data_IF_982297888913
#
_entry.id   IF_982297888913
#
_cell.length_a   1.000
_cell.length_b   1.000
_cell.length_c   1.000
_cell.angle_alpha   90.00
_cell.angle_beta   90.00
_cell.angle_gamma   90.00
#
_symmetry.space_group_name_H-M   'P 1'
#
loop_
_entity.id
_entity.type
_entity.pdbx_description
1 polymer ?
#
# COMPACT_ATOMS: atom_id res chain seq x y z
N UNK A 1 -21.81 -28.11 -31.12
CA UNK A 1 -22.10 -28.71 -32.38
C UNK A 1 -22.06 -30.25 -32.32
N UNK A 2 -23.03 -30.60 -33.39
CA UNK A 2 -23.13 -32.28 -33.31
C UNK A 2 -21.72 -32.74 -33.79
N UNK A 3 -21.28 -32.07 -34.72
CA UNK A 3 -20.23 -32.80 -34.69
C UNK A 3 -19.12 -32.60 -34.03
N UNK A 4 -18.97 -31.59 -32.93
CA UNK A 4 -17.94 -31.76 -31.80
C UNK A 4 -18.06 -32.86 -31.00
N UNK A 5 -19.30 -33.16 -30.74
CA UNK A 5 -19.90 -34.26 -30.07
C UNK A 5 -19.63 -35.60 -30.35
N UNK A 6 -19.62 -35.70 -31.90
CA UNK A 6 -19.28 -36.84 -32.66
C UNK A 6 -17.67 -37.09 -32.65
N UNK A 7 -16.90 -36.36 -32.65
CA UNK A 7 -15.35 -35.87 -32.37
C UNK A 7 -15.30 -36.38 -30.98
N UNK A 8 -15.58 -36.30 -30.32
CA UNK A 8 -15.37 -36.36 -28.40
C UNK A 8 -16.11 -37.54 -28.34
N UNK A 9 -17.06 -38.76 -29.01
CA UNK A 9 -16.94 -39.63 -28.93
C UNK A 9 -16.02 -40.62 -29.75
N UNK A 10 -16.07 -40.31 -30.94
CA UNK A 10 -14.70 -41.16 -31.45
C UNK A 10 -13.36 -41.08 -30.53
N UNK A 11 -12.95 -40.16 -29.96
CA UNK A 11 -11.81 -39.88 -28.95
C UNK A 11 -12.27 -40.97 -27.90
N UNK A 12 -13.23 -40.58 -26.83
CA UNK A 12 -13.30 -41.62 -26.45
C UNK A 12 -13.31 -43.12 -26.37
N UNK A 13 -13.51 -43.47 -27.74
CA UNK A 13 -13.61 -44.80 -28.21
C UNK A 13 -12.33 -45.41 -28.44
N UNK A 14 -11.30 -44.71 -29.09
CA UNK A 14 -10.39 -44.62 -29.14
C UNK A 14 -9.31 -44.51 -28.36
N UNK A 15 -9.56 -44.05 -26.93
CA UNK A 15 -9.05 -43.74 -26.05
C UNK A 15 -9.24 -45.46 -25.32
N UNK A 16 -10.51 -45.81 -25.12
CA UNK A 16 -10.39 -46.59 -24.50
C UNK A 16 -10.21 -48.43 -25.19
N UNK A 17 -9.43 -47.98 -26.84
CA UNK A 17 -8.90 -49.17 -27.17
C UNK A 17 -6.93 -49.58 -26.53
N UNK A 18 -6.78 -48.12 -26.01
CA UNK A 18 -5.43 -48.18 -25.31
C UNK A 18 -5.45 -48.90 -24.05
N UNK A 19 -6.40 -48.72 -23.63
CA UNK A 19 -6.44 -49.72 -22.32
C UNK A 19 -7.11 -50.64 -21.52
N UNK A 20 -7.57 -51.59 -22.80
CA UNK A 20 -8.48 -52.71 -22.70
C UNK A 20 -8.29 -53.65 -21.64
N UNK A 21 -7.28 -54.17 -20.95
CA UNK A 21 -6.82 -54.91 -20.54
C UNK A 21 -6.66 -54.36 -18.53
N UNK A 22 -7.22 -53.19 -18.46
CA UNK A 22 -7.12 -52.09 -17.22
C UNK A 22 -8.58 -51.05 -17.53
N UNK A 23 -9.37 -52.54 -16.55
CA UNK A 23 -10.63 -51.99 -16.08
C UNK A 23 -10.91 -50.58 -15.47
N UNK A 24 -9.43 -50.26 -14.10
CA UNK A 24 -10.03 -49.12 -13.64
C UNK A 24 -9.54 -48.08 -14.34
N UNK A 25 -8.24 -48.12 -15.51
CA UNK A 25 -8.40 -46.68 -15.98
C UNK A 25 -9.78 -46.56 -17.57
N UNK A 26 -10.10 -47.56 -17.73
CA UNK A 26 -11.44 -48.01 -18.58
C UNK A 26 -12.06 -46.69 -17.67
N UNK A 27 -13.02 -46.96 -17.14
CA UNK A 27 -13.67 -46.53 -16.07
C UNK A 27 -13.20 -45.34 -15.80
N UNK A 28 -12.30 -44.83 -15.40
CA UNK A 28 -11.69 -43.58 -15.34
C UNK A 28 -11.89 -42.58 -16.36
N UNK A 29 -11.30 -43.33 -17.89
CA UNK A 29 -11.23 -42.67 -19.05
C UNK A 29 -12.90 -42.27 -19.24
N UNK A 30 -13.55 -43.11 -19.41
CA UNK A 30 -15.13 -43.13 -19.19
C UNK A 30 -15.85 -42.07 -19.00
N UNK A 31 -15.43 -41.72 -17.43
CA UNK A 31 -15.83 -40.75 -16.46
C UNK A 31 -15.57 -39.15 -17.02
N UNK A 32 -14.62 -39.14 -17.34
CA UNK A 32 -14.13 -37.75 -18.05
C UNK A 32 -14.62 -37.92 -18.91
N UNK A 33 -14.81 -38.45 -20.07
CA UNK A 33 -15.35 -38.12 -21.26
C UNK A 33 -16.62 -37.81 -21.21
N UNK A 34 -17.72 -39.01 -20.47
CA UNK A 34 -19.05 -38.25 -20.16
C UNK A 34 -19.30 -37.22 -19.61
N UNK A 35 -18.52 -37.03 -18.66
CA UNK A 35 -18.43 -35.51 -18.10
C UNK A 35 -18.20 -34.57 -18.91
N UNK A 36 -17.32 -34.15 -19.76
CA UNK A 36 -17.05 -33.37 -20.97
C UNK A 36 -17.86 -33.43 -21.64
N UNK A 37 -17.99 -34.28 -21.89
CA UNK A 37 -19.48 -34.57 -23.16
C UNK A 37 -20.92 -33.74 -22.68
N UNK A 38 -21.09 -34.25 -21.63
CA UNK A 38 -22.70 -33.67 -20.65
C UNK A 38 -22.38 -32.57 -20.82
N UNK A 39 -21.40 -31.69 -20.34
CA UNK A 39 -20.48 -30.48 -20.39
C UNK A 39 -20.91 -29.56 -21.29
N UNK A 40 -20.33 -29.98 -22.15
CA UNK A 40 -20.50 -29.53 -23.89
C UNK A 40 -21.81 -29.15 -24.33
N UNK A 41 -22.74 -29.98 -23.78
CA UNK A 41 -24.22 -30.15 -24.46
C UNK A 41 -25.15 -29.30 -23.85
N UNK A 42 -24.75 -29.04 -22.75
CA UNK A 42 -25.12 -27.81 -21.58
C UNK A 42 -25.18 -26.22 -22.09
N UNK A 43 -26.24 -25.71 -21.95
CA UNK A 43 -26.03 -24.75 -22.56
C UNK A 43 -25.60 -23.40 -21.48
N UNK A 44 -24.35 -22.82 -22.52
CA UNK A 44 -23.71 -21.61 -21.54
C UNK A 44 -24.10 -21.23 -20.74
N UNK A 45 -23.56 -20.95 -19.24
CA UNK A 45 -24.48 -20.27 -18.13
C UNK A 45 -24.53 -19.14 -18.34
N UNK A 46 -25.68 -18.05 -17.99
CA UNK A 46 -26.00 -16.91 -17.72
C UNK A 46 -24.67 -16.11 -17.04
N UNK A 47 -24.53 -14.85 -17.61
CA UNK A 47 -23.43 -14.18 -16.43
C UNK A 47 -23.86 -13.20 -15.52
N UNK A 48 -23.17 -13.32 -14.69
CA UNK A 48 -23.59 -12.88 -12.99
C UNK A 48 -23.65 -11.56 -12.89
N UNK A 49 -24.23 -10.35 -13.70
CA UNK A 49 -24.67 -8.93 -12.66
C UNK A 49 -24.39 -8.84 -11.51
N UNK A 50 -23.34 -7.94 -11.47
CA UNK A 50 -23.41 -7.00 -10.25
C UNK A 50 -23.52 -5.85 -10.46
N UNK A 51 -25.30 -5.01 -9.72
CA UNK A 51 -25.69 -3.52 -10.09
C UNK A 51 -25.03 -2.92 -9.15
N UNK A 52 -25.24 -1.02 -9.59
CA UNK A 52 -24.51 -1.03 -8.66
C UNK A 52 -25.84 -0.39 -7.94
N UNK A 53 -25.80 0.09 -6.32
CA UNK A 53 -26.57 0.44 -5.13
C UNK A 53 -27.00 2.01 -5.69
N UNK A 54 -25.65 2.72 -5.94
CA UNK A 54 -25.86 4.52 -6.42
C UNK A 54 -25.15 4.65 -7.44
N UNK A 55 -25.66 5.99 -8.44
CA UNK A 55 -25.47 6.27 -9.73
C UNK A 55 -23.61 5.62 -9.53
N UNK A 56 -22.76 6.53 -8.14
CA UNK A 56 -21.69 6.33 -8.52
C UNK A 56 -20.98 5.12 -8.61
N UNK A 57 -21.76 3.61 -8.43
CA UNK A 57 -21.25 2.85 -8.41
C UNK A 57 -21.61 1.79 -9.68
N UNK A 58 -20.40 1.47 -10.66
CA UNK A 58 -20.82 1.07 -11.65
C UNK A 58 -21.55 -0.36 -11.94
N UNK A 59 -21.94 -0.41 -12.60
CA UNK A 59 -22.18 -2.08 -12.81
C UNK A 59 -21.30 -2.86 -13.74
N UNK A 60 -21.10 -3.96 -13.02
CA UNK A 60 -20.13 -5.15 -13.84
C UNK A 60 -20.81 -6.19 -13.77
N UNK A 61 -19.87 -6.96 -14.63
CA UNK A 61 -20.76 -8.60 -15.18
C UNK A 61 -19.43 -9.48 -14.85
N UNK A 62 -19.25 -10.43 -14.34
CA UNK A 62 -19.25 -11.64 -14.27
C UNK A 62 -19.32 -12.85 -15.04
N UNK A 63 -18.62 -13.91 -16.25
CA UNK A 63 -18.61 -15.13 -16.59
C UNK A 63 -19.10 -15.81 -15.67
N UNK A 64 -19.91 -16.92 -15.70
CA UNK A 64 -19.94 -17.55 -14.49
C UNK A 64 -19.18 -18.64 -14.94
N UNK A 65 -18.35 -18.76 -15.38
CA UNK A 65 -17.42 -19.94 -15.90
C UNK A 65 -16.17 -19.26 -14.93
N UNK A 66 -16.28 -18.24 -14.61
CA UNK A 66 -15.10 -17.47 -14.12
C UNK A 66 -15.21 -17.80 -12.91
N UNK A 67 -16.14 -17.46 -12.23
CA UNK A 67 -16.83 -17.77 -10.80
C UNK A 67 -16.63 -19.38 -10.23
N UNK A 68 -16.89 -20.27 -11.36
CA UNK A 68 -17.41 -21.52 -10.83
C UNK A 68 -15.73 -22.54 -10.94
N UNK A 69 -14.59 -21.55 -11.56
CA UNK A 69 -13.41 -22.02 -11.59
C UNK A 69 -12.31 -21.31 -9.86
N UNK A 70 -13.49 -20.69 -9.83
CA UNK A 70 -12.81 -20.21 -8.46
C UNK A 70 -12.57 -20.80 -7.31
N UNK A 71 -11.73 -20.45 -6.25
CA UNK A 71 -12.17 -21.01 -4.63
C UNK A 71 -13.15 -21.16 -4.40
N UNK A 72 -14.01 -22.31 -3.77
CA UNK A 72 -15.50 -22.10 -2.85
C UNK A 72 -14.87 -21.72 -1.84
N UNK A 73 -15.61 -20.71 -1.56
CA UNK A 73 -15.57 -20.08 0.28
C UNK A 73 -16.50 -20.23 0.79
N UNK A 74 -16.70 -21.34 1.72
CA UNK A 74 -18.01 -21.27 2.34
C UNK A 74 -18.80 -20.18 3.13
N UNK A 75 -20.02 -20.53 2.96
CA UNK A 75 -21.15 -19.21 3.56
C UNK A 75 -21.93 -19.70 4.83
N UNK A 76 -21.20 -19.14 5.74
CA UNK A 76 -22.21 -19.11 6.91
C UNK A 76 -23.46 -18.64 7.10
N UNK A 77 -24.80 -19.72 7.90
CA UNK A 77 -25.66 -19.05 7.64
C UNK A 77 -26.01 -19.46 9.51
N UNK A 78 -27.15 -18.75 10.07
CA UNK A 78 -27.53 -18.86 11.27
C UNK A 78 -29.34 -19.05 11.14
N UNK A 79 -29.60 -20.10 11.38
CA UNK A 79 -30.77 -20.79 10.96
C UNK A 79 -31.58 -21.03 12.55
N UNK A 80 -33.11 -21.09 12.88
CA UNK A 80 -32.93 -21.79 14.50
C UNK A 80 -32.96 -23.34 14.41
N UNK A 81 -32.94 -24.23 13.52
CA UNK A 81 -33.04 -25.28 13.11
C UNK A 81 -31.78 -26.31 13.54
N UNK A 82 -30.51 -25.67 13.25
CA UNK A 82 -29.38 -25.58 13.15
C UNK A 82 -29.15 -26.65 14.59
N UNK A 83 -27.90 -27.45 14.34
CA UNK A 83 -27.02 -27.70 15.14
C UNK A 83 -26.25 -27.41 15.99
N UNK A 84 -26.18 -27.58 17.13
CA UNK A 84 -25.46 -26.91 18.60
C UNK A 84 -23.87 -26.71 17.82
N UNK A 85 -23.31 -27.38 16.72
CA UNK A 85 -22.03 -27.23 16.38
C UNK A 85 -21.85 -26.32 15.24
N UNK A 86 -22.90 -26.48 14.33
CA UNK A 86 -22.96 -25.56 13.36
C UNK A 86 -23.34 -23.62 14.05
N UNK A 87 -24.05 -23.62 14.50
CA UNK A 87 -23.92 -22.33 15.36
C UNK A 87 -22.99 -22.04 16.17
N UNK A 88 -22.36 -22.67 16.92
CA UNK A 88 -21.16 -22.10 17.31
C UNK A 88 -19.85 -21.77 16.03
N UNK A 89 -20.13 -22.49 15.15
CA UNK A 89 -19.03 -22.27 13.96
C UNK A 89 -19.24 -20.88 12.91
N UNK A 90 -20.74 -20.56 12.89
CA UNK A 90 -21.40 -19.46 12.45
C UNK A 90 -21.33 -18.77 13.23
N UNK A 91 -21.03 -18.08 14.56
CA UNK A 91 -20.89 -17.61 15.47
C UNK A 91 -19.08 -17.44 15.49
N UNK A 92 -18.01 -18.13 14.90
CA UNK A 92 -16.64 -18.24 15.21
C UNK A 92 -16.27 -17.51 13.87
N UNK A 93 -17.60 -17.76 12.82
CA UNK A 93 -17.03 -17.53 11.94
C UNK A 93 -17.79 -15.31 11.16
N UNK A 94 -18.29 -15.23 12.05
CA UNK A 94 -18.56 -13.68 12.66
C UNK A 94 -17.21 -13.26 13.17
N UNK A 95 -17.26 -13.95 14.34
CA UNK A 95 -15.64 -13.25 14.98
C UNK A 95 -14.72 -13.01 14.23
N UNK A 96 -14.58 -13.63 13.22
CA UNK A 96 -13.43 -13.56 12.54
C UNK A 96 -13.34 -12.43 11.56
N UNK A 97 -14.92 -12.51 10.69
CA UNK A 97 -15.19 -11.54 9.63
C UNK A 97 -14.83 -10.21 10.25
N UNK A 98 -15.58 -9.93 11.58
CA UNK A 98 -15.53 -8.35 12.23
C UNK A 98 -14.46 -8.12 12.65
N UNK A 99 -13.58 -8.90 13.48
CA UNK A 99 -12.59 -8.54 14.18
C UNK A 99 -11.71 -9.06 13.69
N UNK A 100 -11.45 -9.63 12.37
CA UNK A 100 -9.73 -10.04 11.68
C UNK A 100 -9.38 -11.02 12.35
N UNK A 101 -9.92 -12.05 13.20
CA UNK A 101 -9.49 -13.05 14.03
C UNK A 101 -10.58 -13.94 15.06
N UNK A 102 -10.13 -14.98 15.50
CA UNK A 102 -10.78 -15.70 16.70
C UNK A 102 -10.67 -15.14 17.95
N UNK A 103 -11.38 -14.72 18.53
CA UNK A 103 -11.53 -13.87 19.97
C UNK A 103 -11.70 -14.37 20.98
N UNK A 104 -12.98 -15.96 20.77
CA UNK A 104 -13.29 -17.10 21.92
C UNK A 104 -12.52 -17.41 22.98
N UNK A 105 -10.80 -17.56 22.44
CA UNK A 105 -9.82 -17.56 23.71
C UNK A 105 -9.25 -16.45 23.91
N UNK A 106 -9.02 -15.00 23.45
CA UNK A 106 -7.97 -13.85 23.83
C UNK A 106 -8.03 -13.28 24.40
N UNK A 107 -9.48 -13.10 25.48
CA UNK A 107 -9.78 -11.72 26.06
C UNK A 107 -10.71 -11.54 27.13
N UNK A 108 -11.15 -12.92 27.51
CA UNK A 108 -12.10 -13.00 28.59
C UNK A 108 -13.59 -12.30 28.53
N UNK A 109 -13.73 -11.92 27.56
CA UNK A 109 -14.78 -10.84 27.12
C UNK A 109 -16.30 -10.81 27.15
N UNK A 110 -17.15 -10.24 28.15
CA UNK A 110 -18.88 -10.73 27.88
C UNK A 110 -19.56 -10.41 26.80
N UNK A 111 -18.63 -11.54 25.91
CA UNK A 111 -20.24 -11.52 24.78
C UNK A 111 -20.93 -12.56 24.31
N UNK A 112 -20.80 -13.36 25.67
CA UNK A 112 -21.93 -14.49 26.24
C UNK A 112 -22.91 -14.10 26.30
N UNK A 113 -23.61 -13.23 26.37
CA UNK A 113 -24.75 -12.87 26.59
C UNK A 113 -25.58 -12.46 25.03
N UNK A 114 -24.92 -12.17 24.20
CA UNK A 114 -25.06 -12.00 22.64
C UNK A 114 -24.95 -13.41 22.19
N UNK A 115 -24.45 -13.96 22.42
CA UNK A 115 -23.89 -15.94 21.92
C UNK A 115 -25.15 -16.70 22.42
N UNK A 116 -25.82 -16.15 23.28
CA UNK A 116 -26.72 -16.92 23.56
C UNK A 116 -28.38 -16.36 23.28
N UNK A 117 -28.37 -15.05 23.17
CA UNK A 117 -29.12 -14.72 22.20
C UNK A 117 -29.46 -14.71 20.65
N UNK A 118 -28.31 -14.50 19.84
CA UNK A 118 -28.30 -15.38 18.84
C UNK A 118 -28.39 -17.16 18.42
N UNK A 119 -27.94 -17.58 19.35
CA UNK A 119 -28.60 -19.13 19.76
C UNK A 119 -29.62 -19.51 19.41
N UNK A 120 -30.40 -19.14 20.57
CA UNK A 120 -31.64 -18.99 21.07
C UNK A 120 -32.80 -18.14 19.71
N UNK A 121 -32.55 -17.19 19.21
CA UNK A 121 -33.06 -16.69 17.68
C UNK A 121 -33.38 -15.52 17.70
N UNK A 122 -33.21 -15.22 19.47
CA UNK A 122 -34.06 -13.74 19.56
C UNK A 122 -33.80 -12.78 19.13
N UNK A 123 -32.07 -12.86 18.22
CA UNK A 123 -32.05 -11.70 17.67
C UNK A 123 -31.42 -12.38 16.06
N UNK A 124 -30.98 -11.95 15.39
CA UNK A 124 -30.97 -12.38 14.00
C UNK A 124 -29.15 -12.21 13.68
N UNK A 125 -28.75 -13.04 12.89
CA UNK A 125 -27.71 -12.81 12.34
C UNK A 125 -26.71 -10.90 12.61
N UNK A 126 -27.60 -10.64 11.09
CA UNK A 126 -27.81 -8.52 11.62
C UNK A 126 -27.69 -8.21 12.40
N UNK A 127 -28.55 -8.46 13.34
CA UNK A 127 -27.93 -8.02 14.83
C UNK A 127 -27.62 -8.25 15.46
N UNK A 128 -26.65 -9.31 15.56
CA UNK A 128 -25.88 -9.85 16.42
C UNK A 128 -24.35 -9.53 15.85
N UNK A 129 -24.06 -8.88 13.88
CA UNK A 129 -23.08 -8.01 13.66
C UNK A 129 -23.49 -6.43 14.17
N UNK A 130 -24.58 -5.99 14.11
CA UNK A 130 -24.58 -4.74 14.79
C UNK A 130 -23.93 -4.74 16.22
N UNK A 131 -24.84 -5.28 16.83
CA UNK A 131 -24.58 -5.31 18.57
C UNK A 131 -22.63 -5.49 18.91
N UNK A 132 -22.15 -6.26 17.65
CA UNK A 132 -20.39 -6.81 17.47
C UNK A 132 -19.66 -5.03 17.63
N UNK A 133 -20.40 -4.70 16.17
CA UNK A 133 -19.97 -2.88 15.87
C UNK A 133 -20.18 -2.28 16.69
N UNK A 134 -21.48 -2.32 17.43
CA UNK A 134 -21.45 -1.40 18.43
C UNK A 134 -20.58 -1.75 19.66
N UNK A 135 -19.52 -2.60 20.40
CA UNK A 135 -19.21 -2.99 21.33
C UNK A 135 -18.17 -2.02 21.55
N UNK A 136 -18.07 -2.43 22.83
CA UNK A 136 -16.35 -1.58 23.43
C UNK A 136 -14.91 -2.38 22.72
N UNK A 137 -15.12 -3.27 22.89
CA UNK A 137 -14.25 -4.34 21.99
C UNK A 137 -13.82 -3.81 20.84
N UNK A 138 -14.96 -3.75 19.94
CA UNK A 138 -14.61 -3.14 18.21
C UNK A 138 -14.26 -2.07 18.42
N UNK A 139 -14.65 -0.71 19.51
CA UNK A 139 -14.28 0.63 19.25
C UNK A 139 -12.94 0.36 19.96
N UNK A 140 -12.37 -0.54 20.95
CA UNK A 140 -11.25 -0.29 21.48
C UNK A 140 -9.91 -0.69 20.26
N UNK A 141 -10.30 -1.48 19.34
CA UNK A 141 -9.40 -2.19 18.63
C UNK A 141 -9.28 -1.39 16.93
N UNK A 142 -10.43 -0.77 16.83
CA UNK A 142 -10.65 -0.87 15.22
C UNK A 142 -11.67 0.96 15.22
N UNK A 143 -11.80 1.40 16.35
CA UNK A 143 -12.09 3.00 16.04
C UNK A 143 -11.27 3.80 16.91
N UNK A 144 -10.81 3.63 17.82
CA UNK A 144 -9.56 4.53 19.01
C UNK A 144 -7.99 4.89 18.56
N UNK A 145 -7.77 4.10 17.59
CA UNK A 145 -6.40 3.81 17.26
C UNK A 145 -6.31 4.33 16.06
N UNK A 146 -7.83 4.95 15.12
CA UNK A 146 -7.43 5.21 13.65
C UNK A 146 -7.81 6.45 13.58
N UNK A 147 -7.91 7.39 12.55
CA UNK A 147 -8.69 8.26 12.13
C UNK A 147 -10.01 7.88 11.65
N UNK A 148 -10.78 8.63 11.74
CA UNK A 148 -12.49 8.28 11.12
C UNK A 148 -12.18 7.78 9.61
N UNK A 149 -11.19 8.54 8.61
CA UNK A 149 -11.63 8.06 6.90
C UNK A 149 -10.54 6.81 6.82
N UNK A 150 -10.01 6.25 8.11
CA UNK A 150 -9.46 4.46 8.14
C UNK A 150 -10.28 3.59 8.95
N UNK A 151 -10.68 4.42 9.56
CA UNK A 151 -12.23 3.69 10.65
C UNK A 151 -13.50 3.29 9.16
N UNK A 152 -13.84 4.24 8.57
CA UNK A 152 -14.76 3.84 7.20
C UNK A 152 -13.86 3.03 6.69
N UNK A 153 -12.55 2.85 6.41
CA UNK A 153 -12.59 1.69 5.53
C UNK A 153 -12.36 -0.19 5.66
N UNK A 154 -11.79 0.69 7.42
CA UNK A 154 -11.94 -1.11 8.16
C UNK A 154 -13.36 -1.24 8.31
N UNK A 155 -14.59 -0.52 8.71
CA UNK A 155 -15.69 -0.54 9.09
C UNK A 155 -16.63 -1.44 7.28
N UNK A 156 -15.87 -0.99 6.14
CA UNK A 156 -16.65 -1.53 4.93
C UNK A 156 -15.88 -2.54 4.61
N UNK A 157 -14.60 -3.18 5.19
CA UNK A 157 -14.00 -4.42 5.36
C UNK A 157 -15.11 -5.53 6.22
N UNK A 158 -15.42 -5.02 7.22
CA UNK A 158 -15.71 -5.49 8.53
C UNK A 158 -17.06 -5.82 8.08
N UNK A 159 -18.42 -5.41 7.92
CA UNK A 159 -19.65 -4.93 7.66
C UNK A 159 -19.99 -5.58 6.34
N UNK A 160 -19.38 -5.15 5.05
CA UNK A 160 -19.66 -5.10 3.67
C UNK A 160 -19.20 -6.23 3.00
N UNK A 161 -17.71 -6.54 3.55
CA UNK A 161 -17.00 -7.54 3.08
C UNK A 161 -16.22 -6.92 1.75
N UNK A 162 -16.21 -5.67 1.59
CA UNK A 162 -15.64 -5.04 0.04
C UNK A 162 -14.88 -3.90 0.69
N UNK A 163 -14.14 -3.18 0.14
CA UNK A 163 -13.61 -1.62 -0.22
C UNK A 163 -14.59 -0.57 -0.36
N UNK A 164 -14.80 0.75 -0.17
CA UNK A 164 -15.32 1.38 -0.97
C UNK A 164 -14.86 1.75 -2.29
N UNK A 165 -15.95 2.26 -3.02
CA UNK A 165 -15.54 1.75 -4.77
C UNK A 165 -15.76 3.45 -5.04
N UNK A 166 -16.23 4.44 -4.53
CA UNK A 166 -16.02 6.08 -4.81
C UNK A 166 -16.00 6.81 -4.02
N UNK A 167 -15.79 8.29 -4.10
CA UNK A 167 -15.03 9.57 -3.42
C UNK A 167 -16.49 9.87 -2.79
N UNK A 168 -17.59 9.93 -3.27
CA UNK A 168 -18.69 10.24 -3.04
C UNK A 168 -19.23 9.01 -2.17
N UNK A 169 -19.39 8.10 -2.17
CA UNK A 169 -19.68 7.23 -1.04
C UNK A 169 -18.56 7.06 0.20
N UNK A 170 -17.47 7.45 0.11
CA UNK A 170 -16.35 8.12 1.31
C UNK A 170 -17.28 9.30 1.78
N UNK A 171 -17.32 10.35 1.47
CA UNK A 171 -17.95 11.45 1.47
C UNK A 171 -19.13 11.60 2.50
N UNK A 172 -20.42 10.60 1.94
CA UNK A 172 -21.48 9.90 2.24
C UNK A 172 -21.16 9.54 4.21
N UNK A 173 -20.64 8.37 4.43
CA UNK A 173 -20.45 8.01 5.27
C UNK A 173 -19.22 8.64 6.32
N UNK A 174 -18.58 9.33 5.56
CA UNK A 174 -17.56 10.50 6.66
C UNK A 174 -19.09 11.07 7.24
N UNK A 175 -19.55 12.26 6.33
CA UNK A 175 -20.58 12.60 7.44
C UNK A 175 -21.56 12.04 8.06
N UNK A 176 -22.13 10.98 7.88
CA UNK A 176 -22.61 10.15 8.52
C UNK A 176 -21.99 9.97 10.30
N UNK A 177 -20.71 9.35 10.19
CA UNK A 177 -19.55 9.23 11.11
C UNK A 177 -19.11 10.31 11.91
N UNK A 178 -19.01 11.74 11.35
CA UNK A 178 -18.84 12.82 11.35
C UNK A 178 -20.43 13.48 12.80
N UNK A 179 -21.45 13.19 12.15
CA UNK A 179 -22.19 13.60 13.27
C UNK A 179 -22.81 12.73 14.19
N UNK A 180 -23.25 11.15 14.21
CA UNK A 180 -23.45 10.48 15.55
C UNK A 180 -22.31 9.18 15.71
N UNK A 181 -21.03 9.66 15.11
CA UNK A 181 -19.56 8.69 16.17
C UNK A 181 -20.08 7.20 15.24
N UNK A 182 -19.27 6.25 15.82
CA UNK A 182 -19.49 4.98 15.30
C UNK A 182 -20.54 3.88 15.37
N UNK A 183 -21.03 4.02 16.55
CA UNK A 183 -23.04 3.58 16.35
C UNK A 183 -23.59 4.05 14.98
N UNK A 184 -23.58 5.07 14.89
CA UNK A 184 -24.65 5.90 13.27
C UNK A 184 -23.82 4.91 11.99
N UNK A 185 -22.74 5.21 11.93
CA UNK A 185 -21.74 4.50 10.97
C UNK A 185 -22.03 3.01 10.82
N UNK A 186 -22.05 2.10 11.88
CA UNK A 186 -22.66 0.72 11.99
C UNK A 186 -23.88 0.61 11.58
N UNK A 187 -24.48 1.14 12.07
CA UNK A 187 -26.42 1.50 11.65
C UNK A 187 -26.59 1.75 10.07
N UNK A 188 -25.65 2.47 9.68
CA UNK A 188 -25.94 3.05 8.34
C UNK A 188 -25.46 2.07 7.30
N UNK A 189 -24.15 1.11 7.73
CA UNK A 189 -24.11 0.07 6.77
C UNK A 189 -24.68 -1.13 6.93
N UNK A 190 -24.97 -1.46 8.16
CA UNK A 190 -26.24 -2.67 8.35
C UNK A 190 -27.68 -2.56 7.52
N UNK A 191 -27.77 -1.61 7.68
CA UNK A 191 -29.16 -0.75 7.51
C UNK A 191 -29.51 -0.85 6.11
N UNK A 192 -28.23 -0.45 5.32
CA UNK A 192 -28.24 -0.59 3.60
C UNK A 192 -28.63 -1.94 2.98
N UNK A 193 -29.74 -1.82 1.75
CA UNK A 193 -30.27 -2.10 0.90
C UNK A 193 -29.03 -3.63 0.21
N UNK A 194 -27.74 -2.67 0.25
CA UNK A 194 -26.65 -3.79 -0.25
C UNK A 194 -26.40 -4.88 1.01
N UNK A 195 -26.46 -4.51 2.37
CA UNK A 195 -26.11 -5.49 3.16
C UNK A 195 -27.50 -6.50 3.21
N UNK A 196 -28.34 -5.89 3.20
CA UNK A 196 -30.01 -6.90 2.67
C UNK A 196 -29.90 -7.78 1.47
N UNK A 197 -29.18 -7.02 0.65
CA UNK A 197 -28.95 -7.84 -0.54
C UNK A 197 -27.90 -9.33 -0.97
N UNK A 198 -27.17 -9.25 -0.30
CA UNK A 198 -25.73 -9.60 -0.08
C UNK A 198 -25.64 -10.87 0.94
N UNK A 199 -26.42 -10.40 1.99
CA UNK A 199 -26.33 -11.47 3.00
C UNK A 199 -27.78 -11.51 4.15
N UNK A 200 -28.72 -10.42 3.95
CA UNK A 200 -29.95 -10.59 4.78
C UNK A 200 -30.31 -10.40 5.51
N UNK A 201 -30.71 -11.41 6.43
CA UNK A 201 -30.81 -11.26 8.35
C UNK A 201 -29.91 -12.28 8.81
N UNK A 202 -29.58 -13.39 8.01
CA UNK A 202 -29.23 -15.04 8.24
C UNK A 202 -27.83 -15.08 7.96
N UNK A 203 -27.05 -14.23 6.96
CA UNK A 203 -26.00 -14.59 6.33
C UNK A 203 -24.82 -14.45 6.93
N UNK A 204 -23.81 -14.83 7.37
CA UNK A 204 -22.92 -14.15 8.13
C UNK A 204 -22.03 -13.44 7.09
N UNK A 205 -21.62 -11.86 7.37
CA UNK A 205 -20.80 -11.26 6.09
C UNK A 205 -19.21 -11.90 5.72
N UNK A 206 -19.08 -11.58 4.63
CA UNK A 206 -17.87 -12.63 3.99
C UNK A 206 -17.10 -11.45 3.26
N UNK A 207 -15.93 -11.83 2.91
CA UNK A 207 -14.73 -11.02 2.13
C UNK A 207 -15.66 -11.40 0.53
N UNK A 208 -16.04 -10.07 -0.25
CA UNK A 208 -16.28 -9.92 -1.47
C UNK A 208 -14.78 -9.68 -2.69
N UNK A 209 -13.94 -11.05 -2.22
CA UNK A 209 -12.97 -10.45 -2.49
C UNK A 209 -12.92 -11.48 -4.56
N UNK A 210 -11.95 -11.22 -5.01
CA UNK A 210 -11.56 -12.30 -6.04
C UNK A 210 -12.07 -13.17 -6.47
N UNK A 211 -13.00 -13.20 -7.48
CA UNK A 211 -13.65 -14.71 -7.64
C UNK A 211 -14.69 -15.06 -7.19
N UNK A 212 -15.33 -14.48 -6.57
CA UNK A 212 -16.81 -14.13 -5.78
C UNK A 212 -17.59 -13.53 -6.48
N UNK A 213 -17.15 -12.59 -6.79
CA UNK A 213 -17.93 -11.12 -7.83
C UNK A 213 -17.23 -10.34 -8.57
N UNK A 214 -17.78 -9.90 -9.44
CA UNK A 214 -16.77 -9.09 -10.53
C UNK A 214 -16.19 -7.58 -9.79
N UNK A 215 -15.16 -7.82 -9.98
CA UNK A 215 -14.87 -6.35 -9.43
C UNK A 215 -14.12 -5.65 -10.00
N UNK A 216 -14.07 -3.76 -9.75
CA UNK A 216 -13.61 -3.01 -10.11
C UNK A 216 -12.29 -3.06 -10.64
N UNK A 217 -11.42 -2.17 -11.32
CA UNK A 217 -10.35 -1.75 -11.16
C UNK A 217 -9.77 -0.53 -10.77
N UNK A 218 -11.14 0.13 -10.13
CA UNK A 218 -11.01 1.15 -9.69
C UNK A 218 -9.80 1.21 -8.25
N UNK A 219 -10.57 0.70 -7.51
CA UNK A 219 -9.57 0.28 -6.35
C UNK A 219 -8.95 -1.34 -6.16
N UNK A 220 -8.51 -1.78 -7.17
CA UNK A 220 -8.27 -3.45 -7.04
C UNK A 220 -7.05 -3.50 -6.28
N UNK A 221 -5.99 -2.44 -6.33
CA UNK A 221 -4.78 -2.85 -5.47
C UNK A 221 -4.97 -2.29 -4.08
N UNK A 222 -6.20 -1.39 -3.76
CA UNK A 222 -5.97 -1.28 -2.15
C UNK A 222 -7.44 -1.90 -1.50
N UNK A 223 -8.31 -2.58 -2.53
CA UNK A 223 -9.52 -3.80 -1.79
C UNK A 223 -8.50 -5.11 -1.74
N UNK A 224 -7.50 -5.54 -2.68
CA UNK A 224 -6.37 -6.46 -1.98
C UNK A 224 -5.38 -6.40 -1.09
N UNK A 225 -5.10 -5.18 -0.56
CA UNK A 225 -4.61 -4.99 0.62
C UNK A 225 -4.99 -4.81 1.72
N UNK A 226 -6.83 -4.24 1.95
CA UNK A 226 -7.70 -4.32 2.76
C UNK A 226 -7.61 -5.66 3.17
N UNK A 227 -7.59 -6.79 2.53
CA UNK A 227 -8.30 -7.80 2.67
C UNK A 227 -7.26 -9.21 3.49
N UNK A 228 -5.90 -8.35 4.09
CA UNK A 228 -4.56 -9.07 4.46
C UNK A 228 -5.08 -8.52 5.71
N UNK A 229 -4.33 -9.45 6.89
CA UNK A 229 -4.09 -9.15 8.14
C UNK A 229 -3.48 -8.13 8.56
N UNK A 230 -2.67 -7.67 7.74
CA UNK A 230 -1.76 -6.23 8.11
C UNK A 230 -2.33 -4.80 7.78
N UNK A 231 -3.48 -5.25 7.12
CA UNK A 231 -4.48 -4.03 6.79
C UNK A 231 -4.53 -3.38 8.08
N UNK A 232 -4.95 -3.51 9.62
CA UNK A 232 -5.20 -2.83 10.64
C UNK A 232 -3.85 -2.15 11.15
N UNK A 233 -2.23 -2.78 10.69
CA UNK A 233 -1.33 -1.80 11.05
C UNK A 233 -1.04 -0.68 9.92
N UNK A 234 -1.66 -0.76 9.17
CA UNK A 234 -1.75 0.76 8.38
C UNK A 234 -2.89 1.97 9.17
N UNK A 235 -2.06 2.91 9.33
CA UNK A 235 -2.71 3.82 9.88
C UNK A 235 -3.05 5.13 9.15
N UNK A 236 -2.37 5.06 7.83
CA UNK A 236 -3.31 6.23 7.07
C UNK A 236 -4.25 5.43 6.44
N UNK A 237 -5.22 6.50 5.73
CA UNK A 237 -6.13 5.70 4.50
C UNK A 237 -5.46 6.13 3.36
N UNK A 238 -6.30 4.61 2.81
CA UNK A 238 -5.42 4.43 1.76
C UNK A 238 -6.41 4.27 0.14
N UNK A 239 -8.11 4.40 0.30
CA UNK A 239 -9.11 4.65 -0.81
C UNK A 239 -9.03 6.06 -0.72
N UNK A 240 -9.44 6.93 0.52
CA UNK A 240 -9.74 8.31 -0.36
C UNK A 240 -8.54 9.01 -0.97
N UNK A 241 -6.97 8.54 -0.04
CA UNK A 241 -6.27 8.63 -0.82
C UNK A 241 -6.01 8.82 -2.50
N UNK A 242 -5.89 7.78 -2.98
CA UNK A 242 -6.12 6.99 -3.97
C UNK A 242 -7.39 7.76 -5.11
N UNK A 243 -8.72 7.97 -4.35
CA UNK A 243 -9.31 8.24 -5.30
C UNK A 243 -8.99 9.81 -5.17
N UNK A 244 -8.45 10.58 -4.25
CA UNK A 244 -8.56 12.13 -4.45
C UNK A 244 -7.10 12.22 -5.78
N UNK A 245 -6.02 11.47 -5.74
CA UNK A 245 -4.93 11.48 -6.47
C UNK A 245 -5.40 11.44 -7.72
N UNK A 246 -6.66 9.81 -7.92
CA UNK A 246 -7.07 10.37 -9.17
C UNK A 246 -7.27 11.22 -10.13
N UNK A 247 -7.88 12.37 -9.36
CA UNK A 247 -8.42 13.49 -9.94
C UNK A 247 -7.45 14.72 -9.70
N UNK A 248 -6.60 14.24 -9.03
CA UNK A 248 -4.90 15.45 -8.91
C UNK A 248 -4.21 15.34 -9.69
N UNK A 249 -3.10 16.18 -10.62
CA UNK A 249 -1.59 16.10 -11.44
C UNK A 249 -0.82 15.67 -10.10
N UNK A 250 0.65 14.92 -10.64
CA UNK A 250 1.29 14.23 -10.13
C UNK A 250 1.86 15.36 -9.20
N UNK A 251 2.10 13.93 -7.79
CA UNK A 251 2.28 14.41 -6.50
C UNK A 251 3.89 14.77 -6.34
N UNK A 252 4.16 15.76 -5.62
CA UNK A 252 5.80 16.19 -5.59
C UNK A 252 5.98 15.15 -4.19
N UNK A 253 6.54 14.21 -4.89
CA UNK A 253 7.62 13.69 -4.56
C UNK A 253 8.95 12.86 -5.64
N UNK A 254 9.56 12.65 -4.81
CA UNK A 254 10.53 12.15 -5.74
C UNK A 254 9.89 10.58 -6.53
N UNK A 255 10.20 10.21 -8.32
CA UNK A 255 9.78 9.76 -9.37
C UNK A 255 9.89 7.89 -8.40
N UNK A 256 10.83 7.53 -7.67
CA UNK A 256 10.34 6.10 -7.48
C UNK A 256 9.53 6.58 -6.32
N UNK A 257 8.98 6.81 -5.42
CA UNK A 257 7.91 6.63 -4.44
C UNK A 257 8.18 7.48 -3.57
N UNK A 258 8.00 8.22 -2.52
CA UNK A 258 7.90 9.28 -1.51
C UNK A 258 9.18 8.66 -0.35
N UNK A 259 9.24 7.60 -0.23
CA UNK A 259 10.29 7.00 0.66
C UNK A 259 11.45 7.07 0.27
N UNK A 260 11.93 8.04 -0.72
CA UNK A 260 13.05 7.83 -2.03
C UNK A 260 13.48 9.17 -1.46
N UNK A 261 12.94 10.20 -1.07
CA UNK A 261 13.44 11.57 -0.59
C UNK A 261 13.77 11.07 0.98
N UNK A 262 15.33 11.97 1.05
CA UNK A 262 15.45 11.96 2.71
C UNK A 262 15.08 12.73 3.20
N UNK A 263 14.95 13.09 4.54
CA UNK A 263 14.99 14.07 5.39
C UNK A 263 15.84 15.28 5.17
N UNK A 264 15.45 16.37 5.13
CA UNK A 264 16.39 17.59 4.89
C UNK A 264 16.87 17.89 6.57
N UNK A 265 17.91 17.53 6.86
CA UNK A 265 18.45 17.42 7.92
C UNK A 265 19.92 17.44 8.34
N UNK A 266 20.47 18.23 9.29
CA UNK A 266 21.79 18.68 9.24
C UNK A 266 23.12 16.88 9.24
N UNK A 267 22.32 15.90 9.49
CA UNK A 267 23.03 15.23 9.73
C UNK A 267 22.19 13.98 8.33
N UNK A 268 22.82 13.59 7.74
CA UNK A 268 21.85 12.79 6.43
C UNK A 268 21.60 11.12 6.70
N UNK A 269 21.49 10.60 5.36
CA UNK A 269 21.02 9.47 5.52
C UNK A 269 19.68 8.98 6.01
N UNK A 270 18.71 9.43 6.62
CA UNK A 270 17.76 9.20 6.84
C UNK A 270 16.52 9.41 6.29
N UNK A 271 15.84 8.27 5.79
CA UNK A 271 14.43 7.93 5.16
C UNK A 271 13.41 7.42 5.70
N UNK A 272 12.35 7.60 5.03
CA UNK A 272 11.31 7.07 5.87
C UNK A 272 10.78 5.89 5.88
N UNK A 273 11.01 5.15 6.77
CA UNK A 273 10.66 3.77 6.64
C UNK A 273 9.40 2.79 6.52
N UNK A 274 9.14 2.72 4.90
CA UNK A 274 7.97 2.21 4.53
C UNK A 274 7.58 0.80 5.22
N UNK A 275 8.22 0.21 6.21
CA UNK A 275 8.34 -0.87 6.61
C UNK A 275 7.46 -0.97 8.45
N UNK A 276 7.60 -0.12 8.69
CA UNK A 276 6.96 0.16 9.95
C UNK A 276 5.65 1.11 10.11
N UNK A 277 5.36 1.68 9.05
CA UNK A 277 4.26 2.72 9.29
C UNK A 277 4.16 2.73 7.74
N UNK A 278 3.38 1.76 7.03
CA UNK A 278 3.25 1.73 5.11
C UNK A 278 2.72 2.67 5.18
N UNK A 279 3.40 3.67 4.28
CA UNK A 279 2.55 5.28 4.10
C UNK A 279 3.30 4.82 2.11
N UNK A 280 3.33 3.85 2.10
CA UNK A 280 3.66 3.92 0.54
C UNK A 280 2.79 4.73 -0.31
N UNK A 281 3.53 6.14 -1.48
CA UNK A 281 2.54 5.95 -2.45
C UNK A 281 3.12 6.05 -3.60
N UNK A 282 3.02 5.13 -4.45
CA UNK A 282 3.64 5.10 -5.77
C UNK A 282 2.82 5.96 -6.68
N UNK A 283 3.47 6.68 -7.19
CA UNK A 283 3.03 7.94 -8.96
C UNK A 283 3.50 7.24 -9.77
N UNK A 284 2.89 6.93 -11.02
CA UNK A 284 3.35 7.06 -12.52
C UNK A 284 3.88 7.69 -13.17
N UNK A 285 5.74 8.69 -12.65
CA UNK A 285 6.27 9.52 -13.42
C UNK A 285 6.80 9.01 -15.15
N UNK A 286 6.56 9.64 -15.52
CA UNK A 286 7.23 9.24 -16.82
C UNK A 286 8.66 9.82 -16.99
N UNK A 287 9.67 9.31 -18.11
CA UNK A 287 10.46 9.65 -18.41
C UNK A 287 11.03 11.07 -18.19
N UNK A 288 10.05 11.54 -18.61
CA UNK A 288 10.46 13.23 -19.29
C UNK A 288 10.00 14.44 -17.92
N UNK A 289 10.25 14.17 -16.82
CA UNK A 289 9.34 14.64 -15.73
C UNK A 289 10.49 15.80 -14.63
N UNK A 290 10.36 17.04 -14.62
CA UNK A 290 11.03 17.70 -14.04
C UNK A 290 10.33 18.07 -12.31
N UNK A 291 11.06 17.92 -11.21
CA UNK A 291 10.28 18.30 -10.18
C UNK A 291 11.06 19.85 -10.00
N UNK A 292 9.56 20.32 -9.46
CA UNK A 292 10.10 21.71 -9.13
C UNK A 292 10.70 21.81 -8.05
N UNK A 293 11.83 22.19 -8.28
CA UNK A 293 12.80 22.88 -6.56
C UNK A 293 12.36 24.34 -6.43
N UNK A 294 12.28 24.10 -4.57
CA UNK A 294 12.53 25.43 -4.05
C UNK A 294 13.78 25.77 -3.69
N UNK A 295 14.10 27.24 -4.49
CA UNK A 295 15.34 27.42 -3.80
C UNK A 295 15.65 28.06 -2.23
N UNK A 296 16.40 27.79 -1.67
CA UNK A 296 17.03 28.55 -0.18
C UNK A 296 17.85 29.74 -0.26
N UNK A 297 16.74 30.82 0.05
CA UNK A 297 17.23 32.46 -0.33
C UNK A 297 16.44 33.68 -1.01
N UNK A 298 16.30 34.64 -1.02
CA UNK A 298 15.45 35.48 -1.12
C UNK A 298 14.86 35.55 -2.73
N UNK A 299 14.18 35.21 -3.19
CA UNK A 299 13.30 35.05 -4.64
C UNK A 299 13.81 36.49 -5.43
N UNK A 300 14.08 36.01 -6.70
CA UNK A 300 14.30 36.56 -8.02
C UNK A 300 15.11 35.84 -8.66
N UNK A 301 15.70 34.64 -8.29
CA UNK A 301 16.89 34.14 -9.01
C UNK A 301 17.16 32.35 -9.16
N UNK A 302 15.54 31.91 -9.36
CA UNK A 302 15.72 30.52 -9.90
C UNK A 302 16.53 29.96 -10.85
N UNK A 303 17.74 28.84 -10.96
CA UNK A 303 18.49 28.74 -11.41
C UNK A 303 17.86 28.08 -12.73
N UNK A 304 16.81 27.87 -12.79
CA UNK A 304 15.84 26.89 -13.90
C UNK A 304 15.37 27.98 -14.97
N UNK A 305 15.66 29.56 -14.99
CA UNK A 305 15.98 30.48 -15.77
C UNK A 305 16.83 30.80 -16.58
N UNK A 306 18.08 31.29 -15.62
CA UNK A 306 19.00 31.87 -15.42
C UNK A 306 20.18 31.07 -15.38
N UNK A 307 20.71 30.30 -15.71
CA UNK A 307 22.22 29.83 -15.52
C UNK A 307 23.30 30.60 -15.28
N UNK A 308 23.20 31.73 -15.10
CA UNK A 308 23.76 32.78 -14.97
C UNK A 308 24.01 32.76 -13.14
N UNK A 309 23.49 32.51 -12.64
CA UNK A 309 23.13 32.36 -11.04
C UNK A 309 24.40 31.58 -10.29
N UNK A 310 24.80 30.52 -10.85
CA UNK A 310 25.59 29.69 -10.70
C UNK A 310 26.64 29.93 -9.90
N UNK A 311 26.93 29.99 -8.68
CA UNK A 311 28.50 30.39 -8.55
C UNK A 311 28.13 32.06 -7.31
N UNK A 312 26.99 32.44 -7.49
CA UNK A 312 26.59 33.70 -6.21
C UNK A 312 26.54 33.22 -5.38
N UNK A 313 26.95 33.61 -4.56
CA UNK A 313 25.85 33.13 -2.91
C UNK A 313 24.41 33.84 -2.93
N UNK A 314 23.94 33.28 -2.67
CA UNK A 314 22.32 33.67 -1.71
C UNK A 314 22.42 35.17 -1.11
N UNK A 315 21.44 35.72 -1.41
CA UNK A 315 21.53 36.88 -0.41
C UNK A 315 21.10 36.39 0.92
N UNK A 316 21.46 36.52 1.92
CA UNK A 316 21.16 36.45 3.18
C UNK A 316 21.45 35.54 4.27
N UNK A 317 21.93 34.27 3.80
CA UNK A 317 23.06 33.22 4.22
C UNK A 317 24.26 33.91 4.57
N UNK A 318 24.66 33.86 5.79
CA UNK A 318 26.04 34.26 6.93
C UNK A 318 26.40 32.77 6.45
N UNK A 319 26.93 32.30 5.62
CA UNK A 319 27.82 31.64 5.43
C UNK A 319 29.78 31.81 4.97
N UNK A 320 30.33 30.96 5.52
CA UNK A 320 32.00 31.46 5.08
C UNK A 320 32.05 31.97 4.03
N UNK A 321 32.27 32.60 3.26
CA UNK A 321 32.41 33.03 1.93
C UNK A 321 33.57 32.81 1.70
N UNK A 322 34.21 31.72 1.02
CA UNK A 322 35.76 31.35 0.31
C UNK A 322 35.79 32.35 -1.10
N UNK A 323 36.97 33.23 -0.97
CA UNK A 323 37.21 34.24 -2.09
C UNK A 323 37.90 33.06 -3.16
N UNK A 324 37.83 33.25 -4.29
CA UNK A 324 38.25 32.59 -6.04
C UNK A 324 39.93 32.94 -5.56
N UNK A 325 40.74 31.51 -5.55
CA UNK A 325 42.59 32.09 -5.77
C UNK A 325 42.63 33.09 -6.89
N UNK A 326 43.39 33.93 -6.71
CA UNK A 326 43.53 35.50 -7.61
C UNK A 326 44.71 34.24 -8.55
N UNK A 327 44.20 34.92 -9.87
CA UNK A 327 45.13 34.05 -10.92
C UNK A 327 46.29 33.96 -11.17
N UNK A 328 47.15 33.39 -10.67
CA UNK A 328 48.56 32.77 -11.10
C UNK A 328 48.90 32.57 -12.16
N UNK A 329 49.31 33.04 -13.31
CA UNK A 329 49.84 32.81 -14.60
C UNK A 329 50.41 31.51 -14.76
N UNK A 330 50.11 30.79 -14.68
CA UNK A 330 50.76 28.91 -15.41
C UNK A 330 50.32 28.94 -16.88
N UNK A 331 51.27 29.08 -17.81
CA UNK A 331 51.12 28.28 -19.28
C UNK A 331 51.09 26.66 -19.04
N UNK A 332 50.00 26.12 -19.69
CA UNK A 332 49.90 24.78 -19.99
C UNK A 332 49.04 23.86 -18.90
N UNK A 333 48.08 24.61 -18.00
CA UNK A 333 47.26 23.50 -17.76
C UNK A 333 46.01 24.02 -17.87
N UNK A 334 44.92 23.48 -18.01
CA UNK A 334 43.36 23.84 -17.77
C UNK A 334 42.71 23.66 -16.78
N UNK A 335 43.22 24.85 -16.08
CA UNK A 335 42.89 25.48 -14.81
C UNK A 335 41.56 25.58 -14.01
N UNK A 336 40.95 24.64 -13.27
CA UNK A 336 39.95 24.79 -12.13
C UNK A 336 39.78 26.25 -11.04
N UNK A 337 38.71 27.10 -10.85
CA UNK A 337 38.75 27.75 -10.59
C UNK A 337 39.04 27.18 -8.69
N UNK A 338 39.76 27.64 -7.99
CA UNK A 338 40.42 27.12 -7.08
C UNK A 338 40.07 27.92 -5.80
N UNK A 339 39.58 28.10 -4.23
CA UNK A 339 39.32 28.93 -3.70
C UNK A 339 41.46 29.59 -2.74
N UNK A 340 41.01 30.86 -2.42
CA UNK A 340 42.30 31.19 -1.71
C UNK A 340 41.85 31.02 -0.09
N UNK A 341 42.21 30.53 0.29
CA UNK A 341 42.83 30.03 2.18
C UNK A 341 43.71 31.11 2.40
N UNK A 342 44.33 32.57 2.00
CA UNK A 342 44.84 33.22 2.37
C UNK A 342 44.47 33.78 3.61
N UNK A 343 42.98 34.45 3.47
CA UNK A 343 42.36 34.98 4.02
C UNK A 343 41.31 34.46 4.69
N UNK A 344 40.96 33.29 5.21
CA UNK A 344 40.31 32.23 6.24
C UNK A 344 41.25 31.17 6.89
N UNK A 345 41.25 31.25 7.94
CA UNK A 345 41.24 30.07 8.78
C UNK A 345 41.04 28.84 8.02
N UNK A 346 42.43 28.09 7.81
CA UNK A 346 42.42 27.05 6.84
C UNK A 346 41.96 25.77 7.90
N UNK A 347 41.62 26.06 8.74
CA UNK A 347 40.67 24.97 10.01
C UNK A 347 39.17 25.17 9.85
N UNK A 348 39.18 26.41 9.70
CA UNK A 348 37.46 26.50 9.29
C UNK A 348 37.25 26.29 8.00
N UNK A 349 38.02 26.07 6.91
CA UNK A 349 37.64 25.96 5.84
C UNK A 349 37.55 23.70 5.74
N UNK A 350 38.69 23.43 6.46
CA UNK A 350 37.98 21.67 6.67
C UNK A 350 37.37 21.70 7.96
N UNK A 351 36.67 22.20 8.37
CA UNK A 351 35.64 21.92 9.37
C UNK A 351 34.44 22.10 8.77
N UNK A 352 34.33 23.20 7.97
CA UNK A 352 33.21 23.61 6.65
C UNK A 352 32.99 22.43 6.20
N UNK A 353 34.22 22.12 5.77
CA UNK A 353 34.39 20.86 4.39
C UNK A 353 33.37 19.47 5.10
N UNK A 354 33.97 19.11 5.73
CA UNK A 354 33.49 17.80 7.18
C UNK A 354 32.03 18.04 7.25
N UNK A 355 31.83 19.23 7.57
CA UNK A 355 30.26 19.76 8.15
C UNK A 355 29.48 19.65 6.74
N UNK A 356 30.35 19.67 5.56
CA UNK A 356 29.25 19.90 4.71
C UNK A 356 28.85 18.62 4.24
N UNK A 357 30.18 17.75 3.85
CA UNK A 357 29.78 16.53 3.58
C UNK A 357 29.83 15.17 4.42
N UNK A 358 29.80 15.13 5.70
CA UNK A 358 29.09 14.28 6.72
C UNK A 358 28.54 14.63 7.85
N UNK A 359 28.01 15.75 7.36
CA UNK A 359 26.95 16.65 8.44
C UNK A 359 26.79 17.05 9.61
N UNK A 360 28.13 16.76 10.39
CA UNK A 360 28.54 16.43 11.76
C UNK A 360 30.14 16.94 11.52
N UNK A 361 30.85 16.83 12.41
CA UNK A 361 31.94 17.05 12.81
C UNK A 361 32.44 15.41 13.00
N UNK A 362 33.88 15.17 12.41
CA UNK A 362 34.18 13.60 12.22
C UNK A 362 34.92 13.22 13.74
N UNK A 363 34.36 12.07 14.20
CA UNK A 363 36.16 11.43 15.38
C UNK A 363 37.24 11.41 15.53
N UNK A 364 37.87 11.80 16.13
CA UNK A 364 39.58 11.89 16.20
C UNK A 364 40.46 10.69 15.41
N UNK A 365 39.70 9.36 14.77
CA UNK A 365 40.05 8.45 13.91
C UNK A 365 39.62 8.61 12.46
N UNK A 366 38.53 9.48 12.36
CA UNK A 366 38.00 9.48 11.11
C UNK A 366 38.12 10.48 10.17
N UNK A 367 39.46 11.38 10.73
CA UNK A 367 39.94 12.60 9.79
C UNK A 367 41.14 12.26 9.31
N UNK A 368 40.97 12.61 8.10
CA UNK A 368 41.94 12.09 7.04
C UNK A 368 43.03 13.23 6.85
N UNK A 369 44.47 13.05 7.94
CA UNK A 369 45.22 13.94 8.51
C UNK A 369 46.27 14.07 7.25
N UNK A 370 46.58 13.58 6.27
CA UNK A 370 47.37 13.73 5.16
C UNK A 370 46.64 14.96 4.15
N UNK A 371 45.72 14.30 4.07
CA UNK A 371 45.02 15.43 3.14
C UNK A 371 44.79 16.80 3.34
N UNK A 372 44.57 17.19 4.85
CA UNK A 372 44.08 17.89 5.82
C UNK A 372 45.78 18.67 5.49
N UNK A 373 47.14 17.80 5.51
CA UNK A 373 48.14 18.87 5.76
C UNK A 373 48.76 19.38 4.44
N UNK A 374 48.39 18.21 3.51
CA UNK A 374 48.25 18.93 1.90
C UNK A 374 47.61 19.99 1.53
N UNK A 375 46.34 20.23 2.11
CA UNK A 375 45.58 21.34 2.01
C UNK A 375 45.92 22.19 2.37
N UNK A 376 46.27 22.33 3.80
CA UNK A 376 47.01 23.25 4.86
C UNK A 376 47.83 23.62 4.18
N UNK A 377 48.93 22.72 3.14
CA UNK A 377 50.42 23.25 2.19
C UNK A 377 49.93 24.11 0.86
N UNK A 378 48.79 24.19 0.40
CA UNK A 378 48.72 24.32 -0.67
C UNK A 378 48.91 22.99 -2.05
N UNK A 379 49.13 21.97 -1.42
CA UNK A 379 49.41 21.14 -2.75
C UNK A 379 48.05 20.30 -3.13
N UNK A 380 47.15 20.71 -2.84
CA UNK A 380 45.61 19.90 -3.25
C UNK A 380 44.52 21.52 -2.75
N UNK A 381 43.76 21.57 -3.62
CA UNK A 381 42.86 22.58 -3.53
C UNK A 381 41.62 21.77 -3.44
N UNK A 382 40.35 22.49 -2.55
CA UNK A 382 39.49 22.45 -2.07
C UNK A 382 38.69 21.19 -2.38
N UNK A 383 38.63 21.64 -3.82
CA UNK A 383 37.97 20.44 -4.54
C UNK A 383 38.37 19.02 -4.67
N UNK A 384 39.79 18.90 -4.50
CA UNK A 384 40.39 17.57 -4.58
C UNK A 384 40.01 17.13 -2.95
N UNK A 385 40.02 17.64 -1.78
CA UNK A 385 39.91 17.61 -0.30
C UNK A 385 38.50 16.96 -0.84
N UNK A 386 37.81 17.91 -0.96
CA UNK A 386 35.60 17.35 -1.01
C UNK A 386 35.80 16.05 -1.75
N UNK A 387 36.76 15.65 -2.99
CA UNK A 387 36.99 14.43 -3.40
C UNK A 387 37.51 13.43 -2.56
N UNK A 388 38.21 13.81 -1.87
CA UNK A 388 39.03 12.47 -0.91
C UNK A 388 37.81 12.50 0.05
N UNK A 389 37.48 13.20 0.99
CA UNK A 389 36.14 13.32 2.03
C UNK A 389 34.87 12.05 1.39
N UNK A 390 34.46 12.53 -0.34
CA UNK A 390 33.69 11.63 -0.52
C UNK A 390 34.08 9.98 -0.70
N UNK A 391 35.21 9.21 -1.28
CA UNK A 391 36.09 8.53 -1.13
C UNK A 391 36.47 7.95 -0.32
N UNK A 392 36.38 8.30 1.11
CA UNK A 392 37.16 8.20 2.04
C UNK A 392 36.26 6.87 2.49
N UNK A 393 36.49 5.54 3.36
CA UNK A 393 36.20 4.76 3.94
C UNK A 393 34.96 5.32 4.73
N UNK A 394 35.04 6.58 5.19
CA UNK A 394 34.19 6.32 6.35
C UNK A 394 32.80 6.91 5.77
N UNK A 395 32.83 7.55 4.67
CA UNK A 395 31.95 8.29 3.85
C UNK A 395 30.92 7.22 2.77
N UNK A 396 31.84 6.21 2.85
CA UNK A 396 31.20 4.69 2.25
C UNK A 396 30.78 4.12 2.99
N UNK A 397 30.82 3.93 4.29
CA UNK A 397 30.25 3.03 5.43
C UNK A 397 28.97 4.20 5.71
N UNK A 398 29.04 5.40 5.87
CA UNK A 398 27.59 6.12 6.38
C UNK A 398 26.12 6.04 4.73
N UNK A 399 26.77 6.22 4.04
CA UNK A 399 26.05 6.88 3.02
C UNK A 399 25.70 5.75 1.58
N UNK A 400 26.72 5.10 2.09
CA UNK A 400 26.67 3.85 0.59
C UNK A 400 26.57 2.91 0.96
N UNK A 401 26.83 2.04 2.03
CA UNK A 401 26.90 0.67 2.07
C UNK A 401 25.97 -0.06 2.93
N UNK A 402 25.14 1.49 3.87
CA UNK A 402 23.80 0.91 4.46
C UNK A 402 22.63 1.75 3.52
N UNK A 403 22.62 1.64 2.64
CA UNK A 403 21.64 2.26 1.65
C UNK A 403 21.26 1.95 0.63
N UNK A 404 20.11 2.19 0.06
CA UNK A 404 19.60 1.78 -1.11
C UNK A 404 19.91 2.21 -2.54
N UNK A 405 20.18 1.19 -3.16
CA UNK A 405 21.23 1.96 -4.40
C UNK A 405 20.70 3.61 -4.86
N UNK A 406 19.60 3.53 -5.02
CA UNK A 406 19.09 4.89 -5.41
C UNK A 406 18.33 6.18 -4.69
N UNK A 407 18.66 5.61 -2.94
CA UNK A 407 18.83 6.19 -1.93
C UNK A 407 20.19 6.55 -1.67
N UNK A 408 21.21 6.16 -1.88
CA UNK A 408 22.44 6.44 -1.59
C UNK A 408 23.18 7.71 -2.62
#
# INVERSE_FOLDING_TARGET
TVATVVALKDMRWKSLTYFEKDEEASRIITQYFDGLIDDYIVEKPPIRLRQGVSNDQQGLQLPQSYYLSAESRPKFFMKPNLSATEKREAIKAAYRQVFEGDITRAYGLNLTDLESKVISGLISMKEFIRCLGKSRLYRRQFYEPYAISRVIELAFRHFLGRGLSSLEEFQDYFEIISNGGLPTLVDALVDSQEYADYFGEETVPYLRGYGQEAQECRNWGTQLNLFKYSAPVRKVPQFVTVFAQSQKPLPDQHSYGMGNDPLEIQFGAIFPQETRNPAAQPAPFGKDTRRILISCGSDSKNVANKGAVLGKAPSGNSGLKLDPAVRANSKNGTHYPSVSLSNHSAEAAIQGAYRQVFGRDVYSGQHLTVAETKLKGGEITMREFVRQLAKSPVFRGLSWDSLYITKA
#
